data_IF_308573518482
#
_entry.id   IF_308573518482
#
_cell.length_a   1.000
_cell.length_b   1.000
_cell.length_c   1.000
_cell.angle_alpha   90.00
_cell.angle_beta   90.00
_cell.angle_gamma   90.00
#
_symmetry.space_group_name_H-M   'P 1'
#
loop_
_entity.id
_entity.type
_entity.pdbx_description
1 polymer ?
#
# COMPACT_ATOMS: atom_id res chain seq x y z
N UNK A 1 5.23 30.04 -7.26
CA UNK A 1 6.68 29.93 -6.86
C UNK A 1 7.28 30.94 -6.01
N UNK A 2 8.13 30.80 -5.07
CA UNK A 2 8.96 31.58 -4.20
C UNK A 2 10.04 32.36 -5.47
N UNK A 3 10.31 34.02 -5.13
CA UNK A 3 11.57 34.48 -5.44
C UNK A 3 13.00 34.73 -4.92
N UNK A 4 13.72 35.15 -5.55
CA UNK A 4 14.65 35.27 -5.70
C UNK A 4 15.07 35.82 -3.97
N UNK A 5 14.17 36.69 -3.53
CA UNK A 5 14.34 37.75 -2.01
C UNK A 5 13.73 36.42 -1.36
N UNK A 6 12.36 35.96 -1.05
CA UNK A 6 11.96 34.87 -0.66
C UNK A 6 12.71 33.57 -0.16
N UNK A 7 13.46 32.88 -1.17
CA UNK A 7 14.37 32.31 -0.82
C UNK A 7 15.78 32.37 -0.03
N UNK A 8 16.12 33.94 -0.10
CA UNK A 8 17.58 34.34 0.78
C UNK A 8 17.01 34.53 2.02
N UNK A 9 15.42 34.81 2.25
CA UNK A 9 15.20 34.85 3.84
C UNK A 9 15.05 33.71 4.40
N UNK A 10 14.45 32.44 3.58
CA UNK A 10 14.09 31.04 3.97
C UNK A 10 15.86 30.89 4.16
N UNK A 11 16.46 30.78 3.51
CA UNK A 11 18.16 30.53 3.51
C UNK A 11 18.63 30.68 5.05
N UNK A 12 18.50 32.68 4.90
CA UNK A 12 18.84 32.95 6.45
C UNK A 12 18.69 32.71 7.33
N UNK A 13 17.54 32.38 7.70
CA UNK A 13 16.94 31.62 8.67
C UNK A 13 17.49 30.70 9.25
N UNK A 14 17.87 29.30 8.20
CA UNK A 14 18.31 28.24 8.55
C UNK A 14 19.52 28.28 8.16
N UNK A 15 20.79 29.46 7.84
CA UNK A 15 21.75 28.93 7.53
C UNK A 15 22.61 30.29 7.93
N UNK A 16 23.70 30.13 8.52
CA UNK A 16 24.58 31.75 9.20
C UNK A 16 25.38 32.02 7.48
N UNK A 17 24.66 32.67 6.93
CA UNK A 17 25.41 33.68 4.90
C UNK A 17 26.71 34.25 5.49
N UNK A 18 28.07 34.21 4.50
CA UNK A 18 28.85 34.84 5.09
C UNK A 18 28.41 36.05 4.70
N UNK A 19 27.98 36.70 4.07
CA UNK A 19 27.68 38.00 2.98
C UNK A 19 26.36 37.75 2.10
N UNK A 20 25.79 38.83 2.67
CA UNK A 20 24.00 39.21 1.75
C UNK A 20 24.59 39.70 0.36
N UNK A 21 25.72 40.64 0.53
CA UNK A 21 25.87 41.49 -0.66
C UNK A 21 26.65 40.45 -1.53
N UNK A 22 27.24 39.72 -0.92
CA UNK A 22 28.04 38.87 -2.01
C UNK A 22 26.76 37.38 -2.32
N UNK A 23 25.84 37.14 -1.79
CA UNK A 23 24.59 36.44 -2.70
C UNK A 23 23.34 37.83 -3.86
N UNK A 24 23.57 39.17 -3.66
CA UNK A 24 22.96 39.60 -4.40
C UNK A 24 24.02 39.82 -5.61
N UNK A 25 24.77 39.85 -5.64
CA UNK A 25 26.21 40.11 -6.59
C UNK A 25 26.13 38.21 -7.28
N UNK A 26 26.19 37.30 -6.72
CA UNK A 26 26.25 36.45 -7.67
C UNK A 26 24.70 36.41 -8.52
N UNK A 27 23.60 36.28 -7.78
CA UNK A 27 22.44 36.47 -8.72
C UNK A 27 22.07 37.28 -9.49
N UNK A 28 22.88 38.31 -9.33
CA UNK A 28 22.91 39.51 -10.87
C UNK A 28 23.80 38.63 -11.97
N UNK A 29 24.73 38.54 -11.35
CA UNK A 29 25.58 37.92 -12.18
C UNK A 29 25.10 36.36 -13.38
N UNK A 30 24.77 35.77 -12.14
CA UNK A 30 23.88 34.44 -12.62
C UNK A 30 22.17 34.38 -13.31
N UNK A 31 21.81 35.70 -13.05
CA UNK A 31 20.44 35.68 -14.00
C UNK A 31 19.36 34.57 -12.80
N UNK A 32 19.78 35.05 -11.54
CA UNK A 32 18.98 34.05 -10.74
C UNK A 32 17.72 34.50 -10.44
N UNK A 33 16.42 34.68 -11.45
CA UNK A 33 15.02 35.95 -10.97
C UNK A 33 14.02 34.18 -10.69
N UNK A 34 14.16 33.12 -10.84
CA UNK A 34 13.23 32.21 -10.32
C UNK A 34 13.82 31.14 -10.29
N UNK A 35 14.07 30.66 -8.99
CA UNK A 35 14.33 29.25 -8.38
C UNK A 35 13.30 28.31 -9.05
N UNK A 36 13.77 26.97 -9.47
CA UNK A 36 13.08 25.74 -9.77
C UNK A 36 12.34 25.46 -8.42
N UNK A 37 11.01 25.18 -8.01
CA UNK A 37 10.68 24.39 -6.89
C UNK A 37 11.08 23.47 -6.67
N UNK A 38 11.57 22.51 -5.53
CA UNK A 38 12.14 21.44 -5.31
C UNK A 38 12.15 21.16 -3.73
N UNK A 39 12.70 20.07 -3.23
CA UNK A 39 13.13 19.82 -2.30
C UNK A 39 14.95 19.28 -2.34
N UNK A 40 15.69 20.86 -1.41
CA UNK A 40 17.15 20.79 -1.98
C UNK A 40 17.50 20.57 -0.25
N UNK A 41 18.85 19.93 -0.54
CA UNK A 41 19.98 19.52 0.58
C UNK A 41 20.96 19.99 0.37
N UNK A 42 21.58 20.86 1.06
CA UNK A 42 23.00 21.54 1.17
C UNK A 42 23.85 21.29 1.44
N UNK A 43 24.92 21.15 1.99
CA UNK A 43 26.31 21.05 2.61
C UNK A 43 26.54 22.64 3.04
N UNK A 44 26.89 22.15 4.80
CA UNK A 44 27.30 23.63 5.80
C UNK A 44 27.40 24.58 4.99
N UNK A 45 29.02 23.93 4.26
CA UNK A 45 29.89 24.97 3.52
C UNK A 45 29.86 24.79 1.98
N UNK A 46 28.62 25.32 1.61
CA UNK A 46 28.27 25.02 -0.02
C UNK A 46 28.15 26.74 -0.06
N UNK A 47 29.21 27.04 -1.46
CA UNK A 47 29.47 28.37 -1.83
C UNK A 47 27.94 28.61 -2.17
N UNK A 48 27.88 30.17 -1.97
CA UNK A 48 27.00 31.37 -3.03
C UNK A 48 26.65 30.44 -4.33
N UNK A 49 27.96 30.41 -5.02
CA UNK A 49 28.09 30.24 -6.74
C UNK A 49 27.03 28.91 -7.02
N UNK A 50 27.56 28.01 -5.93
CA UNK A 50 26.97 26.55 -6.13
C UNK A 50 25.48 26.23 -5.80
N UNK A 51 25.20 26.80 -4.69
CA UNK A 51 23.58 27.16 -4.33
C UNK A 51 22.86 27.77 -5.49
N UNK A 52 22.86 28.81 -5.58
CA UNK A 52 22.43 29.73 -6.71
C UNK A 52 22.20 28.66 -8.24
N UNK A 53 23.25 28.03 -8.46
CA UNK A 53 23.49 26.97 -9.84
C UNK A 53 23.03 25.99 -9.83
N UNK A 54 22.50 25.15 -8.36
CA UNK A 54 21.28 24.33 -8.10
C UNK A 54 20.34 24.88 -8.36
N UNK A 55 19.84 25.58 -7.53
CA UNK A 55 18.65 26.10 -7.60
C UNK A 55 18.00 26.56 -9.09
N UNK A 56 18.68 27.41 -9.80
CA UNK A 56 18.49 27.73 -11.33
C UNK A 56 18.30 26.23 -12.20
N UNK A 57 19.15 25.42 -11.99
CA UNK A 57 19.04 24.13 -12.94
C UNK A 57 17.97 23.04 -12.19
N UNK A 58 17.83 23.51 -11.01
CA UNK A 58 16.48 22.56 -10.38
C UNK A 58 17.41 20.96 -9.55
N UNK A 59 18.11 20.84 -9.78
CA UNK A 59 18.97 19.77 -9.21
C UNK A 59 18.61 19.54 -7.70
N UNK A 60 17.62 18.93 -7.52
CA UNK A 60 16.94 18.70 -6.35
C UNK A 60 17.69 17.42 -6.01
N UNK A 61 17.09 17.45 -4.00
CA UNK A 61 17.59 16.13 -3.64
C UNK A 61 16.97 14.83 -3.63
N UNK A 62 16.50 13.26 -4.22
CA UNK A 62 15.80 12.96 -4.01
C UNK A 62 14.72 12.65 -2.62
N UNK A 63 13.95 12.55 -2.49
CA UNK A 63 13.25 12.10 -1.30
C UNK A 63 12.59 10.91 -1.35
N UNK A 64 12.58 10.49 0.25
CA UNK A 64 11.96 9.12 0.17
C UNK A 64 10.27 8.79 0.62
N UNK A 65 9.96 8.20 -0.54
CA UNK A 65 8.40 7.88 -0.70
C UNK A 65 8.13 6.81 -0.12
N UNK A 66 7.46 6.12 0.94
CA UNK A 66 7.20 4.57 1.69
C UNK A 66 5.54 4.56 1.08
N UNK A 67 5.61 3.36 0.59
CA UNK A 67 4.10 2.68 0.54
C UNK A 67 4.30 1.47 1.75
N UNK A 68 2.97 1.51 2.52
CA UNK A 68 2.74 0.63 3.70
C UNK A 68 1.46 -0.20 3.38
N UNK A 69 1.93 -1.09 4.12
CA UNK A 69 -0.03 -1.90 4.26
C UNK A 69 -1.05 -0.91 5.53
N UNK A 70 -0.21 -0.26 6.12
CA UNK A 70 -1.41 0.73 6.28
C UNK A 70 -2.39 1.38 5.48
N UNK A 71 -1.96 1.86 4.44
CA UNK A 71 -2.76 2.03 3.42
C UNK A 71 -4.16 0.88 2.82
N UNK A 72 -5.19 1.54 2.69
CA UNK A 72 -6.87 0.52 2.53
C UNK A 72 -6.94 0.65 1.38
N UNK A 73 -7.21 2.44 1.46
CA UNK A 73 -8.07 3.07 0.18
C UNK A 73 -7.37 3.56 -1.00
N UNK A 74 -7.96 4.24 -1.88
CA UNK A 74 -7.40 4.50 -2.77
C UNK A 74 -7.38 6.80 -2.48
N UNK A 75 -7.91 6.83 -1.67
CA UNK A 75 -8.52 7.77 -1.33
C UNK A 75 -7.04 7.90 -0.19
N UNK A 76 -6.79 7.25 1.29
CA UNK A 76 -6.21 7.00 1.81
C UNK A 76 -4.52 7.09 1.01
N UNK A 77 -4.39 6.48 -0.11
CA UNK A 77 -3.09 6.16 -0.83
C UNK A 77 -3.17 8.07 -1.27
N UNK A 78 -4.05 8.52 -2.04
CA UNK A 78 -3.85 9.89 -2.80
C UNK A 78 -3.51 10.71 -1.63
N UNK A 79 -3.95 11.24 -0.64
CA UNK A 79 -3.63 11.76 0.91
C UNK A 79 -2.17 11.53 0.95
N UNK A 80 -1.93 10.21 1.16
CA UNK A 80 -0.52 9.56 1.53
C UNK A 80 0.78 10.59 0.58
N UNK A 81 0.06 10.50 -0.81
CA UNK A 81 1.11 11.50 -1.80
C UNK A 81 1.18 12.52 -2.12
N UNK A 82 0.10 13.47 -1.58
CA UNK A 82 0.22 14.85 -1.33
C UNK A 82 0.15 15.24 0.04
N UNK A 83 0.34 14.50 1.00
CA UNK A 83 1.03 15.07 2.26
C UNK A 83 2.94 15.02 1.67
N UNK A 84 3.05 13.95 0.61
CA UNK A 84 4.52 13.86 0.58
C UNK A 84 5.36 14.36 -0.31
N UNK A 85 4.32 14.88 -1.46
CA UNK A 85 5.06 15.01 -2.96
C UNK A 85 4.11 16.74 -2.68
N UNK A 86 4.63 17.75 -3.70
CA UNK A 86 4.07 18.50 -4.54
C UNK A 86 3.16 18.34 -5.28
N UNK A 87 2.19 17.43 -4.73
CA UNK A 87 1.07 16.90 -5.67
C UNK A 87 -0.51 17.40 -4.93
N UNK A 88 -1.45 17.50 -5.48
CA UNK A 88 -2.70 17.57 -5.17
C UNK A 88 -3.05 16.56 -5.24
N UNK A 89 -3.73 16.03 -3.64
CA UNK A 89 -4.48 14.44 -3.48
C UNK A 89 -5.44 13.99 -4.40
N UNK A 90 -6.54 15.45 -4.74
CA UNK A 90 -7.50 15.55 -5.61
C UNK A 90 -7.46 15.17 -7.11
N UNK A 91 -6.57 15.34 -7.94
CA UNK A 91 -5.56 15.12 -8.80
C UNK A 91 -5.18 13.97 -8.60
N UNK A 92 -5.00 13.58 -7.62
CA UNK A 92 -4.19 11.90 -7.49
C UNK A 92 -5.79 10.92 -7.41
N UNK A 93 -6.49 11.41 -6.93
CA UNK A 93 -7.76 10.46 -6.65
C UNK A 93 -8.78 10.69 -8.23
N UNK A 94 -8.80 11.76 -8.85
CA UNK A 94 -9.13 11.48 -10.17
C UNK A 94 -8.65 10.37 -10.86
N UNK A 95 -7.01 10.39 -11.29
CA UNK A 95 -6.93 9.31 -11.84
C UNK A 95 -6.95 8.28 -11.38
N UNK A 96 -6.74 7.91 -9.85
CA UNK A 96 -7.34 6.34 -9.19
C UNK A 96 -8.66 5.89 -9.43
N UNK A 97 -9.41 6.97 -9.85
CA UNK A 97 -10.99 6.79 -10.11
C UNK A 97 -11.50 6.78 -11.73
N UNK A 98 -10.52 7.24 -12.53
CA UNK A 98 -10.69 7.11 -13.88
C UNK A 98 -10.28 5.81 -14.44
N UNK A 99 -12.01 5.01 -14.96
CA UNK A 99 -11.26 4.21 -15.40
C UNK A 99 -10.49 3.62 -16.63
N UNK A 100 -10.47 4.55 -17.71
CA UNK A 100 -9.44 4.89 -18.81
C UNK A 100 -8.04 5.06 -18.34
N UNK A 101 -7.78 6.13 -17.43
CA UNK A 101 -6.80 5.98 -17.00
C UNK A 101 -6.19 4.83 -16.47
N UNK A 102 -6.91 4.21 -15.80
CA UNK A 102 -6.75 2.90 -14.82
C UNK A 102 -6.11 1.83 -16.01
N UNK A 103 -6.45 1.48 -17.16
CA UNK A 103 -6.94 0.98 -18.13
C UNK A 103 -5.71 0.52 -18.70
N UNK A 104 -4.57 2.20 -18.96
CA UNK A 104 -3.17 1.85 -19.87
C UNK A 104 -2.60 1.23 -18.44
N UNK A 105 -2.93 0.93 -17.52
CA UNK A 105 -1.80 -0.36 -16.63
C UNK A 105 -2.20 -1.36 -16.71
N UNK A 106 -3.45 -2.17 -17.10
CA UNK A 106 -4.12 -3.08 -16.89
C UNK A 106 -4.75 -3.14 -15.88
N UNK A 107 -5.42 -2.05 -15.22
CA UNK A 107 -5.85 -2.27 -13.78
C UNK A 107 -7.20 -1.72 -14.01
N UNK A 108 -8.08 -1.34 -12.92
CA UNK A 108 -9.71 -0.60 -12.77
C UNK A 108 -9.27 0.25 -11.37
N UNK A 109 -10.12 0.80 -11.36
CA UNK A 109 -9.93 1.56 -9.81
C UNK A 109 -10.16 0.68 -8.96
N UNK A 110 -11.00 -0.24 -9.08
CA UNK A 110 -11.20 -1.00 -7.62
C UNK A 110 -9.39 -1.58 -7.14
N UNK A 111 -9.15 -1.93 -8.68
CA UNK A 111 -7.46 -2.18 -8.39
C UNK A 111 -5.87 -1.80 -8.29
N UNK A 112 -6.87 -0.44 -8.29
CA UNK A 112 -5.60 0.84 -8.84
C UNK A 112 -4.17 0.54 -7.50
N UNK A 113 -4.89 0.30 -6.64
CA UNK A 113 -3.65 0.27 -5.34
C UNK A 113 -2.90 -1.13 -6.06
N UNK A 114 -3.29 -1.86 -6.22
CA UNK A 114 -2.51 -3.25 -7.56
C UNK A 114 -0.68 -2.52 -7.57
N UNK A 115 -1.10 -0.97 -8.40
CA UNK A 115 0.26 -0.59 -9.10
C UNK A 115 0.98 -0.07 -8.07
N UNK A 116 0.52 0.44 -6.55
CA UNK A 116 1.77 0.12 -5.72
C UNK A 116 2.56 -0.47 -4.44
N UNK A 117 3.02 -1.35 -5.32
CA UNK A 117 4.35 -1.96 -4.31
C UNK A 117 5.16 -1.74 -2.78
N UNK A 118 4.06 -2.01 -2.01
CA UNK A 118 4.82 -1.54 -0.53
C UNK A 118 6.43 -1.64 -0.59
N UNK A 119 7.07 -0.43 -0.75
CA UNK A 119 8.48 -0.33 -0.45
C UNK A 119 8.77 1.07 -0.62
N UNK A 120 10.12 1.46 -0.15
CA UNK A 120 10.21 2.94 0.00
C UNK A 120 10.94 3.25 -1.24
N UNK A 121 10.64 3.93 -2.28
CA UNK A 121 11.43 4.37 -3.77
C UNK A 121 11.81 6.13 -3.25
N UNK A 122 13.11 6.44 -4.30
CA UNK A 122 13.31 7.42 -4.45
C UNK A 122 12.70 8.52 -5.37
N UNK A 123 12.40 9.48 -5.00
CA UNK A 123 11.26 9.74 -6.26
C UNK A 123 11.63 11.81 -5.76
N UNK A 124 11.72 12.57 -6.91
CA UNK A 124 11.61 14.00 -6.75
C UNK A 124 10.56 14.64 -6.12
N UNK A 125 10.27 15.65 -5.09
CA UNK A 125 9.20 16.13 -4.50
C UNK A 125 8.41 16.97 -5.49
N UNK A 126 8.62 17.40 -7.18
CA UNK A 126 8.05 17.88 -7.79
C UNK A 126 7.38 17.27 -8.65
N UNK A 127 7.69 15.67 -8.62
CA UNK A 127 7.10 14.90 -9.58
C UNK A 127 5.87 14.99 -9.79
N UNK A 128 4.96 14.99 -11.34
CA UNK A 128 3.93 15.51 -11.56
C UNK A 128 3.81 13.60 -11.16
N UNK A 129 1.81 13.69 -11.37
CA UNK A 129 1.14 12.27 -10.37
C UNK A 129 1.15 11.49 -11.80
N UNK A 130 1.75 11.80 -12.94
CA UNK A 130 1.81 11.01 -14.67
C UNK A 130 2.97 10.33 -14.44
N UNK A 131 4.01 11.22 -13.74
CA UNK A 131 5.14 10.77 -13.38
C UNK A 131 5.42 9.39 -12.27
N UNK A 132 4.51 10.10 -11.65
CA UNK A 132 4.57 9.16 -10.21
C UNK A 132 4.44 8.00 -10.69
N UNK A 133 3.30 8.02 -11.70
CA UNK A 133 2.35 6.35 -11.84
C UNK A 133 2.85 6.01 -12.92
N UNK A 134 3.80 6.54 -13.62
CA UNK A 134 4.36 5.67 -14.73
C UNK A 134 5.94 4.95 -14.47
N UNK A 135 6.60 5.35 -13.04
CA UNK A 135 7.47 5.27 -12.02
C UNK A 135 7.26 4.18 -11.48
N UNK A 136 5.56 4.07 -11.46
CA UNK A 136 5.33 2.81 -10.25
C UNK A 136 4.89 1.63 -10.92
N UNK A 137 4.48 1.89 -12.29
CA UNK A 137 3.84 0.97 -13.35
C UNK A 137 5.66 -0.05 -13.68
N UNK A 138 6.44 1.21 -14.06
CA UNK A 138 7.90 0.45 -14.17
C UNK A 138 8.06 -0.57 -13.01
N UNK A 139 8.00 -0.12 -11.74
CA UNK A 139 8.00 -0.73 -10.08
C UNK A 139 7.43 -2.36 -10.17
N UNK A 140 6.03 -2.26 -10.62
CA UNK A 140 4.82 -2.76 -10.95
C UNK A 140 5.59 -4.22 -11.69
N UNK A 141 6.29 -3.64 -12.87
CA UNK A 141 6.43 -5.05 -14.29
C UNK A 141 7.83 -5.42 -13.92
N UNK A 142 8.90 -4.80 -12.74
CA UNK A 142 9.92 -5.12 -12.27
C UNK A 142 9.51 -5.97 -11.16
N UNK A 143 8.70 -6.22 -10.53
CA UNK A 143 8.36 -6.72 -9.52
C UNK A 143 7.53 -8.39 -9.87
N UNK A 144 6.70 -7.64 -10.68
CA UNK A 144 5.76 -9.18 -11.83
C UNK A 144 6.67 -9.85 -12.54
N UNK A 145 7.85 -10.17 -12.07
CA UNK A 145 8.98 -10.75 -13.02
C UNK A 145 8.11 -12.15 -13.87
N UNK A 146 8.88 -12.85 -14.62
CA UNK A 146 8.72 -14.29 -15.15
C UNK A 146 8.46 -15.13 -14.41
N UNK A 147 9.43 -14.69 -13.44
CA UNK A 147 9.08 -15.81 -12.33
C UNK A 147 8.20 -15.83 -11.47
N UNK A 148 7.60 -14.74 -11.02
CA UNK A 148 6.28 -14.90 -10.18
C UNK A 148 4.78 -14.72 -11.16
N UNK A 149 5.25 -14.36 -12.36
CA UNK A 149 4.00 -14.66 -13.02
C UNK A 149 3.76 -16.17 -13.41
N UNK A 150 5.25 -16.71 -13.40
CA UNK A 150 4.85 -18.55 -13.74
C UNK A 150 4.16 -18.78 -12.98
N UNK A 151 4.76 -18.88 -11.66
CA UNK A 151 4.19 -19.10 -9.78
C UNK A 151 2.81 -18.73 -9.91
N UNK A 152 2.18 -17.52 -10.20
CA UNK A 152 0.59 -16.90 -10.16
C UNK A 152 0.23 -18.03 -11.18
N UNK A 153 0.16 -17.85 -12.41
CA UNK A 153 0.00 -18.89 -13.67
C UNK A 153 -0.20 -20.33 -13.11
N UNK A 154 0.57 -21.33 -11.98
CA UNK A 154 0.60 -22.44 -11.50
C UNK A 154 -0.29 -22.16 -10.77
N UNK A 155 -0.62 -21.40 -9.91
CA UNK A 155 -1.78 -21.10 -8.52
C UNK A 155 -3.42 -21.26 -9.49
N UNK A 156 -3.58 -20.73 -10.99
CA UNK A 156 -4.46 -20.32 -12.05
C UNK A 156 -4.92 -18.85 -11.54
N UNK A 157 -3.89 -18.12 -11.20
CA UNK A 157 -4.44 -16.55 -10.47
C UNK A 157 -3.52 -16.02 -11.32
N UNK A 158 -4.29 -14.56 -11.75
CA UNK A 158 -3.63 -13.09 -11.96
C UNK A 158 -3.02 -13.07 -10.99
N UNK A 159 -2.03 -11.57 -11.39
CA UNK A 159 -1.19 -10.74 -10.33
C UNK A 159 -2.24 -9.85 -9.53
N UNK A 160 -3.27 -9.72 -10.20
CA UNK A 160 -4.47 -8.59 -9.19
C UNK A 160 -4.67 -9.40 -8.13
N UNK A 161 -5.14 -10.58 -8.63
CA UNK A 161 -5.95 -11.67 -7.50
C UNK A 161 -4.79 -12.16 -6.39
N UNK A 162 -3.89 -12.45 -6.83
CA UNK A 162 -3.00 -12.75 -5.70
C UNK A 162 -2.43 -11.66 -5.16
N UNK A 163 -3.05 -10.71 -5.18
CA UNK A 163 -2.57 -9.23 -4.63
C UNK A 163 -3.41 -9.24 -3.83
N UNK A 164 -4.80 -9.43 -4.17
CA UNK A 164 -6.41 -9.64 -3.57
C UNK A 164 -6.01 -10.53 -2.18
N UNK A 165 -5.70 -11.50 -2.54
CA UNK A 165 -6.16 -12.84 -1.86
C UNK A 165 -4.34 -12.35 -0.39
N UNK A 166 -3.39 -11.44 -1.13
CA UNK A 166 -2.30 -11.14 0.09
C UNK A 166 -2.86 -10.12 0.75
N UNK A 167 -3.47 -9.41 0.39
CA UNK A 167 -3.99 -7.86 1.43
C UNK A 167 -5.04 -8.61 2.08
N UNK A 168 -6.24 -9.66 1.64
CA UNK A 168 -6.59 -10.58 2.83
C UNK A 168 -5.67 -10.97 3.88
N UNK A 169 -4.79 -12.05 3.72
CA UNK A 169 -4.14 -12.51 4.58
C UNK A 169 -3.23 -11.11 5.29
N UNK A 170 -2.86 -10.53 4.89
CA UNK A 170 -2.17 -9.30 5.77
C UNK A 170 -3.01 -9.01 6.53
N UNK A 171 -4.49 -8.50 6.58
CA UNK A 171 -5.25 -8.31 7.66
C UNK A 171 -6.01 -9.26 8.17
N UNK A 172 -5.58 -10.47 8.00
CA UNK A 172 -5.64 -11.94 8.77
C UNK A 172 -4.95 -11.93 10.55
N UNK A 173 -3.61 -11.90 9.89
CA UNK A 173 -2.55 -12.30 11.13
C UNK A 173 -1.16 -11.92 10.62
N UNK A 174 -0.50 -11.43 11.73
CA UNK A 174 0.64 -10.73 11.53
C UNK A 174 1.79 -12.14 11.49
N UNK A 175 2.03 -13.56 11.83
CA UNK A 175 2.26 -14.43 12.08
C UNK A 175 2.99 -14.83 10.67
N UNK A 176 4.12 -14.65 9.92
CA UNK A 176 4.45 -14.54 8.26
C UNK A 176 4.55 -16.41 8.14
N UNK A 177 4.77 -16.81 9.24
CA UNK A 177 4.89 -18.62 8.74
C UNK A 177 3.31 -19.02 8.47
N UNK A 178 2.50 -18.51 9.06
CA UNK A 178 1.04 -18.87 8.46
C UNK A 178 0.68 -18.59 6.93
N UNK A 179 1.89 -17.28 6.57
CA UNK A 179 0.65 -16.82 5.22
C UNK A 179 0.70 -17.98 4.19
N UNK A 180 1.61 -18.64 4.18
CA UNK A 180 1.65 -19.50 2.59
C UNK A 180 0.59 -20.79 3.40
N UNK A 181 0.28 -21.34 4.23
CA UNK A 181 -1.02 -21.71 4.87
C UNK A 181 -2.40 -21.42 4.44
N UNK A 182 -2.73 -20.34 5.18
CA UNK A 182 -3.72 -19.41 5.13
C UNK A 182 -4.00 -19.16 3.32
N UNK A 183 -2.91 -19.17 2.64
CA UNK A 183 -2.97 -18.50 0.86
C UNK A 183 -3.13 -20.19 0.66
N UNK A 184 -3.34 -21.35 0.86
CA UNK A 184 -3.68 -22.47 0.61
C UNK A 184 -5.51 -22.70 0.71
N UNK A 185 -5.91 -22.15 2.28
CA UNK A 185 -7.16 -22.42 2.49
C UNK A 185 -7.90 -21.43 1.37
N UNK A 186 -7.47 -20.01 1.09
CA UNK A 186 -8.12 -19.34 0.58
C UNK A 186 -8.46 -19.81 -1.29
N UNK A 187 -6.91 -20.41 -1.93
CA UNK A 187 -6.97 -21.21 -2.98
C UNK A 187 -8.19 -22.53 -3.59
N UNK A 188 -7.74 -23.11 -1.99
CA UNK A 188 -8.73 -24.39 -2.20
C UNK A 188 -10.58 -23.84 -2.10
N UNK A 189 -10.49 -22.86 -1.41
CA UNK A 189 -12.23 -22.29 -1.32
C UNK A 189 -12.30 -22.13 -2.81
N UNK A 190 -11.90 -20.93 -3.53
CA UNK A 190 -11.79 -20.43 -4.27
C UNK A 190 -12.13 -21.44 -5.79
N UNK A 191 -11.11 -22.79 -5.75
CA UNK A 191 -11.01 -23.98 -6.42
C UNK A 191 -12.49 -24.40 -6.60
N UNK A 192 -13.20 -24.44 -5.21
CA UNK A 192 -14.14 -24.61 -4.33
C UNK A 192 -15.48 -24.52 -4.61
N UNK A 193 -15.67 -23.03 -5.04
CA UNK A 193 -16.62 -22.17 -5.53
C UNK A 193 -17.03 -22.04 -3.74
N UNK A 194 -16.16 -21.93 -2.56
CA UNK A 194 -16.69 -22.01 -1.41
C UNK A 194 -16.59 -20.10 -0.78
N UNK A 195 -17.54 -19.70 -0.24
CA UNK A 195 -17.17 -18.40 -0.15
C UNK A 195 -16.03 -18.03 0.83
N UNK A 196 -15.25 -17.14 1.01
CA UNK A 196 -14.11 -17.29 1.74
C UNK A 196 -14.65 -16.79 3.03
N UNK A 197 -15.66 -15.84 3.11
CA UNK A 197 -15.91 -16.20 4.60
C UNK A 197 -14.21 -14.76 5.57
N UNK A 198 -13.95 -14.01 4.94
CA UNK A 198 -12.92 -13.27 5.13
C UNK A 198 -13.50 -11.71 6.24
N UNK A 199 -13.06 -12.42 7.28
CA UNK A 199 -14.17 -10.74 8.55
C UNK A 199 -13.22 -9.33 7.75
N UNK A 200 -11.96 -9.72 7.46
CA UNK A 200 -11.29 -8.03 7.04
C UNK A 200 -11.88 -7.65 5.74
N UNK A 201 -12.30 -8.40 4.97
CA UNK A 201 -13.51 -7.85 3.68
C UNK A 201 -14.64 -7.49 4.17
N UNK A 202 -15.03 -7.83 5.25
CA UNK A 202 -16.15 -7.27 6.19
C UNK A 202 -16.07 -5.73 6.30
N UNK A 203 -14.91 -5.95 6.97
CA UNK A 203 -14.64 -4.71 7.52
C UNK A 203 -14.12 -3.25 6.57
N UNK A 204 -14.04 -3.86 5.42
CA UNK A 204 -13.52 -2.93 3.97
C UNK A 204 -14.71 -2.39 3.81
N UNK A 205 -15.70 -3.46 3.52
CA UNK A 205 -17.19 -2.88 2.96
C UNK A 205 -17.67 -2.16 3.57
N UNK A 206 -17.92 -1.64 5.30
CA UNK A 206 -18.24 -1.37 6.21
C UNK A 206 -17.58 -0.13 6.03
N UNK A 207 -16.20 0.48 5.81
CA UNK A 207 -15.35 1.33 5.79
C UNK A 207 -14.68 1.79 7.47
N UNK A 208 -15.25 1.06 8.19
CA UNK A 208 -14.96 1.58 9.56
C UNK A 208 -13.68 0.22 9.97
N UNK A 209 -12.77 1.20 9.53
CA UNK A 209 -10.93 0.25 10.07
C UNK A 209 -11.04 0.38 11.88
N UNK A 210 -11.84 0.94 12.35
CA UNK A 210 -11.68 1.33 14.00
C UNK A 210 -12.57 0.02 14.54
N UNK A 211 -13.31 -0.50 13.67
CA UNK A 211 -14.07 -2.12 14.06
C UNK A 211 -13.09 -2.93 14.50
N UNK A 212 -13.02 -3.21 15.85
CA UNK A 212 -12.33 -4.89 16.91
C UNK A 212 -13.07 -6.35 16.36
N UNK A 213 -14.17 -6.12 15.72
CA UNK A 213 -15.45 -7.01 16.04
C UNK A 213 -16.39 -6.92 14.66
N UNK A 214 -16.61 -7.89 14.37
CA UNK A 214 -17.68 -8.23 12.99
C UNK A 214 -18.54 -8.84 13.97
N UNK A 215 -20.07 -8.02 13.80
CA UNK A 215 -20.96 -8.69 14.18
C UNK A 215 -22.04 -8.89 12.83
N UNK A 216 -23.39 -9.59 13.83
CA UNK A 216 -23.87 -10.38 12.58
C UNK A 216 -24.35 -9.32 11.81
N UNK A 217 -25.18 -7.65 11.99
CA UNK A 217 -25.53 -7.09 11.44
C UNK A 217 -24.64 -6.56 10.23
N UNK A 218 -23.35 -6.43 10.45
CA UNK A 218 -21.66 -6.27 9.57
C UNK A 218 -22.01 -7.32 8.49
N UNK A 219 -22.56 -8.73 8.55
CA UNK A 219 -22.12 -9.56 7.74
C UNK A 219 -23.39 -9.45 6.67
N UNK A 220 -24.45 -9.25 7.02
CA UNK A 220 -25.30 -8.59 6.00
C UNK A 220 -25.29 -7.33 5.31
N UNK A 221 -24.01 -6.60 5.49
CA UNK A 221 -23.91 -5.28 4.58
C UNK A 221 -23.79 -5.66 2.78
N UNK A 222 -24.47 -5.11 1.91
CA UNK A 222 -24.89 -5.67 0.80
C UNK A 222 -23.43 -4.53 -0.44
N UNK A 223 -22.08 -5.42 -0.03
CA UNK A 223 -21.48 -4.43 -0.89
C UNK A 223 -20.17 -6.03 -1.30
N UNK A 224 -19.86 -5.42 -2.62
CA UNK A 224 -19.03 -6.59 -3.65
C UNK A 224 -17.55 -6.91 -3.03
N UNK A 225 -17.65 -6.61 -1.62
CA UNK A 225 -16.06 -6.88 -0.89
C UNK A 225 -16.74 -7.95 -0.09
N UNK A 226 -18.17 -8.04 0.51
CA UNK A 226 -18.92 -8.87 1.47
C UNK A 226 -18.36 -10.08 1.43
N UNK A 227 -17.32 -11.11 1.38
CA UNK A 227 -17.19 -12.43 0.96
C UNK A 227 -17.87 -13.35 1.84
N UNK A 228 -18.69 -13.03 2.49
CA UNK A 228 -19.81 -13.79 3.34
C UNK A 228 -21.44 -13.82 2.45
N UNK A 229 -21.12 -13.23 2.23
CA UNK A 229 -22.73 -12.57 0.64
C UNK A 229 -22.49 -13.21 -0.20
N UNK A 230 -20.82 -13.03 -1.04
CA UNK A 230 -21.05 -13.33 -1.97
C UNK A 230 -19.49 -13.82 -2.62
N UNK A 231 -19.69 -15.12 -3.44
CA UNK A 231 -18.64 -16.16 -3.70
C UNK A 231 -17.18 -15.72 -4.66
N UNK A 232 -16.52 -15.51 -4.54
CA UNK A 232 -15.11 -15.70 -5.56
C UNK A 232 -14.25 -14.79 -4.60
N UNK A 233 -13.43 -13.97 -5.31
CA UNK A 233 -12.61 -13.29 -4.96
C UNK A 233 -13.59 -11.42 -4.62
N UNK A 234 -12.92 -10.24 -4.00
CA UNK A 234 -13.99 -9.13 -3.83
C UNK A 234 -13.24 -8.53 -5.25
N UNK A 235 -13.74 -7.26 -5.35
CA UNK A 235 -13.49 -7.02 -6.73
C UNK A 235 -11.79 -6.12 -6.83
N UNK A 236 -11.30 -5.83 -5.55
CA UNK A 236 -9.64 -5.50 -5.66
C UNK A 236 -9.27 -5.71 -4.13
N UNK A 237 -8.07 -5.20 -3.88
CA UNK A 237 -7.77 -5.75 -2.68
C UNK A 237 -8.30 -4.61 -1.53
N UNK A 238 -7.76 -5.09 -0.44
CA UNK A 238 -8.24 -4.38 0.89
C UNK A 238 -7.40 -3.56 1.74
N UNK A 239 -6.20 -3.83 0.98
CA UNK A 239 -5.05 -3.34 1.28
C UNK A 239 -3.81 -3.26 0.33
N UNK A 240 -2.96 -2.48 0.58
CA UNK A 240 -1.57 -2.76 0.19
C UNK A 240 -0.98 -4.12 0.96
N UNK A 241 -0.80 -5.04 -0.18
CA UNK A 241 -0.26 -6.12 0.55
C UNK A 241 1.41 -6.32 0.26
N UNK A 242 2.05 -6.48 1.52
CA UNK A 242 3.59 -6.78 1.62
C UNK A 242 4.44 -7.23 -0.09
N UNK A 243 5.57 -7.50 -0.24
CA UNK A 243 6.07 -8.55 -1.29
C UNK A 243 5.94 -9.70 -0.32
N UNK A 244 6.03 -10.00 0.68
CA UNK A 244 6.35 -11.27 1.40
C UNK A 244 5.26 -12.28 1.59
N UNK A 245 3.69 -11.01 1.99
CA UNK A 245 2.09 -11.86 1.51
C UNK A 245 2.47 -12.21 0.08
N UNK A 246 2.66 -11.56 -0.71
CA UNK A 246 2.20 -12.01 -2.18
C UNK A 246 2.85 -12.87 -2.45
N UNK A 247 4.39 -13.47 -2.47
CA UNK A 247 5.31 -13.99 -2.58
C UNK A 247 5.06 -15.68 -1.97
N UNK A 248 4.33 -15.61 -0.51
CA UNK A 248 3.54 -16.30 0.49
C UNK A 248 2.19 -17.41 -0.48
N UNK A 249 1.05 -16.05 -0.89
CA UNK A 249 0.71 -16.94 -1.50
C UNK A 249 0.67 -17.44 -3.44
N UNK A 250 2.25 -16.97 -3.94
CA UNK A 250 2.51 -17.66 -5.01
C UNK A 250 3.08 -18.93 -4.56
N UNK A 251 3.67 -19.23 -3.45
CA UNK A 251 4.46 -20.12 -3.14
C UNK A 251 3.45 -20.97 -2.52
N UNK A 252 2.02 -20.92 -1.52
CA UNK A 252 1.24 -21.43 -1.50
C UNK A 252 1.10 -23.31 -1.37
N UNK A 253 1.37 -23.90 -0.83
CA UNK A 253 1.00 -25.65 -0.13
C UNK A 253 0.17 -25.86 -1.42
N UNK A 254 0.25 -27.60 -1.44
CA UNK A 254 -0.95 -27.66 -1.93
C UNK A 254 -1.32 -28.78 -0.37
N UNK A 255 -2.36 -28.21 0.11
CA UNK A 255 -3.19 -28.88 1.80
C UNK A 255 -4.53 -28.93 0.57
N UNK A 256 -5.33 -30.23 1.83
CA UNK A 256 -6.71 -29.65 1.70
C UNK A 256 -7.71 -28.98 2.71
N UNK A 257 -6.87 -27.95 3.44
CA UNK A 257 -7.40 -27.61 4.18
C UNK A 257 -8.31 -26.48 3.40
N UNK A 258 -9.56 -26.21 4.35
CA UNK A 258 -10.66 -25.50 4.00
C UNK A 258 -10.75 -24.13 5.11
N UNK A 259 -10.58 -24.25 6.30
CA UNK A 259 -10.97 -23.46 7.55
C UNK A 259 -9.55 -23.32 8.39
N UNK A 260 -9.65 -21.83 9.03
CA UNK A 260 -8.97 -22.01 10.27
C UNK A 260 -10.11 -21.34 11.07
N UNK A 261 -9.21 -21.17 12.67
CA UNK A 261 -10.01 -21.03 13.08
C UNK A 261 -9.02 -20.50 14.30
N UNK A 262 -8.98 -18.90 15.37
CA UNK A 262 -7.91 -18.82 16.20
C UNK A 262 -7.47 -20.00 17.00
N UNK A 263 -6.42 -20.31 17.70
CA UNK A 263 -5.81 -21.18 19.01
C UNK A 263 -6.81 -21.22 20.14
N UNK A 264 -7.04 -21.94 20.64
CA UNK A 264 -7.31 -21.76 21.82
C UNK A 264 -6.74 -21.63 23.14
N UNK A 265 -5.13 -21.98 22.52
CA UNK A 265 -4.41 -21.60 23.49
C UNK A 265 -3.77 -20.09 23.45
N UNK A 266 -4.54 -19.13 22.80
CA UNK A 266 -4.25 -17.63 22.63
C UNK A 266 -3.13 -17.22 22.50
N UNK A 267 -1.82 -17.93 21.48
CA UNK A 267 -0.73 -17.94 21.05
C UNK A 267 -0.73 -16.82 20.08
N UNK A 268 -1.67 -16.24 20.05
CA UNK A 268 -2.20 -15.59 18.31
C UNK A 268 -1.91 -16.16 17.20
N UNK A 269 -2.19 -17.47 16.65
CA UNK A 269 -1.82 -18.36 15.92
C UNK A 269 -3.52 -18.99 15.44
N UNK A 270 -3.89 -19.93 14.00
CA UNK A 270 -4.56 -20.51 13.96
C UNK A 270 -4.35 -22.22 14.00
N UNK A 271 -5.34 -22.74 14.02
CA UNK A 271 -6.06 -24.10 13.57
C UNK A 271 -6.05 -24.46 12.43
N UNK A 272 -5.83 -25.10 11.36
CA UNK A 272 -6.37 -25.71 10.26
C UNK A 272 -6.79 -26.92 9.71
N UNK A 273 -7.76 -26.43 9.46
CA UNK A 273 -8.51 -28.43 9.16
C UNK A 273 -9.30 -28.31 7.70
N UNK A 274 -9.62 -29.66 7.48
CA UNK A 274 -10.23 -29.89 6.32
C UNK A 274 -11.78 -30.11 6.32
N UNK A 275 -11.88 -29.97 7.32
CA UNK A 275 -13.26 -30.57 7.61
C UNK A 275 -14.05 -29.72 8.87
N UNK A 276 -15.39 -29.31 8.51
CA UNK A 276 -16.30 -28.56 8.98
C UNK A 276 -16.38 -29.06 10.88
N UNK A 277 -16.17 -30.48 10.76
CA UNK A 277 -16.50 -31.14 11.84
C UNK A 277 -15.46 -30.44 13.16
N UNK A 278 -14.09 -30.70 12.93
CA UNK A 278 -12.97 -30.57 13.13
C UNK A 278 -12.83 -28.71 13.37
N UNK A 279 -13.36 -28.01 12.56
CA UNK A 279 -13.56 -26.81 12.77
C UNK A 279 -14.27 -26.49 13.65
N UNK A 280 -15.23 -26.46 13.84
CA UNK A 280 -16.21 -26.45 14.71
C UNK A 280 -16.06 -26.87 16.00
N UNK A 281 -15.09 -28.48 16.31
CA UNK A 281 -14.64 -28.65 17.53
C UNK A 281 -13.77 -27.31 18.21
N UNK A 282 -13.03 -27.08 17.46
CA UNK A 282 -11.96 -26.13 17.75
C UNK A 282 -12.82 -24.80 18.31
N UNK A 283 -13.30 -24.31 16.89
CA UNK A 283 -14.10 -23.21 18.25
C UNK A 283 -14.99 -23.00 19.18
N UNK A 284 -15.58 -24.25 19.01
CA UNK A 284 -16.18 -24.09 20.39
C UNK A 284 -15.27 -24.39 21.47
N UNK A 285 -14.00 -25.16 21.63
CA UNK A 285 -13.33 -25.01 22.93
C UNK A 285 -12.46 -23.59 22.79
N UNK A 286 -12.10 -22.92 21.78
CA UNK A 286 -11.80 -21.13 21.50
C UNK A 286 -13.29 -20.44 22.65
N UNK A 287 -14.29 -20.35 22.08
CA UNK A 287 -15.38 -19.85 23.10
C UNK A 287 -15.41 -19.89 24.49
N UNK A 288 -15.29 -21.74 25.12
CA UNK A 288 -15.03 -21.94 26.04
C UNK A 288 -13.79 -21.16 26.87
N UNK A 289 -12.68 -21.13 26.76
CA UNK A 289 -11.42 -20.82 26.90
C UNK A 289 -11.75 -19.20 26.64
N UNK A 290 -12.00 -18.48 25.96
CA UNK A 290 -12.50 -16.92 26.16
C UNK A 290 -13.27 -16.62 27.24
N UNK A 291 -14.30 -17.58 27.56
CA UNK A 291 -15.73 -17.19 28.43
C UNK A 291 -14.75 -17.86 29.90
N UNK A 292 -13.96 -18.73 30.29
CA UNK A 292 -13.06 -18.70 31.30
C UNK A 292 -12.12 -17.36 31.97
N UNK A 293 -12.02 -17.04 30.81
CA UNK A 293 -10.65 -15.65 31.03
C UNK A 293 -11.61 -14.85 31.16
N UNK A 294 -13.25 -14.57 31.27
CA UNK A 294 -13.79 -13.22 30.88
C UNK A 294 -13.85 -11.99 29.77
N UNK A 295 -12.86 -12.86 28.95
CA UNK A 295 -12.82 -11.65 27.60
C UNK A 295 -14.14 -12.15 26.68
N UNK A 296 -14.11 -10.64 26.70
CA UNK A 296 -15.48 -9.90 26.08
C UNK A 296 -15.38 -9.84 24.41
#
# INVERSE_FOLDING_TARGET
GMNSDSVLASITNDYQMSSELAWCMHCQYMHYEHPKPGHYRFAAEISNRELIRRLLLGEQTPIKLSFTQAIRTREQLAAHMGKKLMLDSAEVIERLNNKEYMAHFGLTPETAVCLFIPNTYEVYWTMTADQLFARMHKEYQRFWNDERMAKAKKQGLTPVEVATIASIIASETNKSFEYPTIASIYINRLRKGIALQACPTVIFAVGDFSLRRVLKRHLAIDSPYNTYKYRGLPPGPIRLARPEVIDAVLNAPKTDYLYMCANPDFSGTHVFSSSYSKHSAVAREYQRELNKRKLK
#
